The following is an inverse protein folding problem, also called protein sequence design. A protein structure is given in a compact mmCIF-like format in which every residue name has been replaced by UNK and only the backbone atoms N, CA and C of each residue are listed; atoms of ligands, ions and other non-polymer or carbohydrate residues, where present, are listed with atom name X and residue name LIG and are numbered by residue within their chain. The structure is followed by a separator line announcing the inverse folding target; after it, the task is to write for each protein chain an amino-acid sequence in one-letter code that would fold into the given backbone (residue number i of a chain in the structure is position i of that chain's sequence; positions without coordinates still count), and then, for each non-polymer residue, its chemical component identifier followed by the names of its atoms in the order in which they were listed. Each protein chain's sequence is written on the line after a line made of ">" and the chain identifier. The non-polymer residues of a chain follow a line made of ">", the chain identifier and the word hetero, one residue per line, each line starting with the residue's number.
data_IF_493439734818
#
_entry.id   IF_493439734818
#
_cell.length_a   1.000
_cell.length_b   1.000
_cell.length_c   1.000
_cell.angle_alpha   90.00
_cell.angle_beta   90.00
_cell.angle_gamma   90.00
#
_symmetry.space_group_name_H-M   'P 1'
#
loop_
_entity.id
_entity.type
_entity.pdbx_description
1 polymer ?
#
# COMPACT_ATOMS: atom_id res chain seq x y z
N UNK A 1 0.48 17.59 20.09
CA UNK A 1 -0.60 16.74 18.63
C UNK A 1 1.41 15.84 18.48
N UNK A 2 1.40 14.58 17.83
CA UNK A 2 2.06 13.49 17.89
C UNK A 2 2.44 14.07 16.55
N UNK A 3 3.73 14.43 16.31
CA UNK A 3 4.23 14.08 14.71
C UNK A 3 3.93 13.06 14.47
N UNK A 4 2.83 12.78 13.90
CA UNK A 4 2.52 11.39 13.35
C UNK A 4 3.38 11.52 12.00
N UNK A 5 4.67 10.99 11.82
CA UNK A 5 5.33 10.47 10.42
C UNK A 5 4.36 9.42 9.80
N UNK A 6 4.22 9.68 8.05
CA UNK A 6 3.80 9.32 6.99
C UNK A 6 3.87 7.95 7.32
N UNK A 7 3.19 7.26 6.45
CA UNK A 7 3.22 6.07 6.34
C UNK A 7 4.86 5.81 5.26
N UNK A 8 4.66 6.58 4.56
CA UNK A 8 5.99 6.66 3.55
C UNK A 8 7.20 6.63 4.60
N UNK A 9 7.59 7.87 5.14
CA UNK A 9 8.72 7.89 6.27
C UNK A 9 9.08 6.90 7.17
N UNK A 10 7.81 5.87 7.74
CA UNK A 10 7.81 5.12 8.38
C UNK A 10 8.21 3.43 7.51
N UNK A 11 8.06 3.37 6.27
CA UNK A 11 8.38 2.55 5.60
C UNK A 11 9.78 2.50 4.71
N UNK A 12 10.45 4.18 4.53
CA UNK A 12 11.66 4.52 4.23
C UNK A 12 12.41 3.46 5.38
N UNK A 13 12.20 3.66 6.81
CA UNK A 13 13.91 3.02 7.70
C UNK A 13 13.69 1.72 7.90
N UNK A 14 12.58 0.74 6.76
CA UNK A 14 13.39 -0.76 7.03
C UNK A 14 14.28 -0.78 5.89
N UNK A 15 15.41 -1.53 5.91
CA UNK A 15 16.26 -2.11 5.33
C UNK A 15 15.64 -2.90 3.78
N UNK A 16 16.10 -2.47 2.47
CA UNK A 16 15.72 -2.72 1.59
C UNK A 16 15.43 -4.67 1.56
N UNK A 17 16.43 -5.54 1.77
CA UNK A 17 16.07 -6.93 2.19
C UNK A 17 15.06 -7.40 3.32
N UNK A 18 14.74 -6.56 4.20
CA UNK A 18 14.11 -6.56 5.65
C UNK A 18 12.77 -7.21 5.05
N UNK A 19 12.15 -8.01 5.60
CA UNK A 19 10.67 -8.24 5.31
C UNK A 19 9.47 -7.32 5.48
N UNK A 20 8.45 -6.82 4.79
CA UNK A 20 7.42 -6.13 4.90
C UNK A 20 6.31 -6.85 5.42
N UNK A 21 5.96 -7.84 4.20
CA UNK A 21 4.67 -8.23 4.08
C UNK A 21 4.87 -9.51 3.91
N UNK A 22 4.36 -10.67 4.67
CA UNK A 22 4.26 -12.11 4.54
C UNK A 22 3.25 -12.98 4.76
N UNK A 23 2.79 -13.96 4.21
CA UNK A 23 1.78 -14.66 4.14
C UNK A 23 2.44 -16.09 4.11
N UNK A 24 1.70 -17.02 4.92
CA UNK A 24 1.72 -18.15 4.35
C UNK A 24 1.39 -18.71 3.07
N UNK A 25 2.34 -19.94 2.38
CA UNK A 25 2.47 -19.84 1.14
C UNK A 25 2.72 -19.04 -0.27
N UNK A 26 3.46 -17.80 0.30
CA UNK A 26 3.39 -16.55 -0.90
C UNK A 26 5.27 -15.90 -0.35
N UNK A 27 5.10 -15.38 -1.22
CA UNK A 27 6.69 -14.99 -1.05
C UNK A 27 6.54 -13.62 -0.38
N UNK A 28 7.66 -13.88 0.71
CA UNK A 28 8.04 -12.31 1.20
C UNK A 28 8.03 -11.30 0.60
N UNK A 29 7.45 -10.15 0.30
CA UNK A 29 7.61 -8.70 0.01
C UNK A 29 8.51 -7.76 0.86
N UNK A 30 9.77 -7.53 0.41
CA UNK A 30 10.99 -6.95 1.27
C UNK A 30 10.43 -5.15 1.31
N UNK A 31 11.03 -4.66 2.04
CA UNK A 31 10.84 -3.35 2.15
C UNK A 31 11.26 -2.27 0.87
N UNK A 32 12.48 -3.15 0.46
CA UNK A 32 13.01 -2.60 -1.11
C UNK A 32 11.85 -2.68 -2.25
N UNK A 33 11.19 -3.82 -1.85
CA UNK A 33 9.78 -3.94 -2.71
C UNK A 33 8.66 -3.42 -2.47
N UNK A 34 8.29 -3.38 -1.77
CA UNK A 34 7.15 -2.26 -1.33
C UNK A 34 7.31 -1.33 -1.36
N UNK A 35 8.40 -0.30 -1.20
CA UNK A 35 8.34 1.18 -1.62
C UNK A 35 8.52 0.76 -3.25
N UNK A 36 9.23 0.36 -4.37
CA UNK A 36 8.94 0.08 -5.24
C UNK A 36 7.77 0.01 -5.77
N UNK A 37 6.78 -1.22 -5.48
CA UNK A 37 5.14 -1.25 -5.89
C UNK A 37 4.66 0.46 -5.22
N UNK A 38 4.72 0.76 -4.43
CA UNK A 38 4.18 2.19 -3.76
C UNK A 38 4.66 2.91 -4.84
N UNK A 39 5.85 3.50 -5.15
CA UNK A 39 6.24 4.22 -6.24
C UNK A 39 5.42 4.26 -7.40
N UNK A 40 5.39 3.11 -8.48
CA UNK A 40 5.17 2.32 -9.44
C UNK A 40 3.31 2.80 -9.29
N UNK A 41 2.83 2.28 -8.37
CA UNK A 41 1.10 2.47 -7.96
C UNK A 41 0.99 4.18 -7.77
N UNK A 42 1.60 4.82 -7.43
CA UNK A 42 1.45 6.29 -6.95
C UNK A 42 1.39 6.73 -8.77
N UNK A 43 2.73 6.57 -8.96
CA UNK A 43 2.66 6.82 -10.45
C UNK A 43 1.94 6.78 -12.08
N UNK A 44 1.14 5.00 -11.67
CA UNK A 44 -0.34 4.90 -12.13
C UNK A 44 -1.44 5.47 -12.28
N UNK A 45 -1.49 5.64 -10.19
CA UNK A 45 -3.13 6.28 -10.04
C UNK A 45 -2.62 7.79 -10.92
N UNK A 46 -1.66 8.71 -10.30
CA UNK A 46 -1.17 10.03 -11.04
C UNK A 46 -1.91 10.25 -12.17
N UNK A 47 -1.24 8.97 -12.87
CA UNK A 47 -1.45 8.69 -14.54
C UNK A 47 -3.11 9.15 -15.40
N UNK A 48 -4.06 8.15 -14.37
CA UNK A 48 -5.27 8.26 -14.18
C UNK A 48 -6.08 9.50 -13.42
N UNK A 49 -4.94 10.23 -13.44
CA UNK A 49 -5.46 11.59 -12.70
C UNK A 49 -6.34 11.57 -11.48
N UNK A 50 -5.74 10.36 -10.46
CA UNK A 50 -6.08 10.83 -9.41
C UNK A 50 -4.59 10.93 -8.51
N UNK A 51 -4.98 11.53 -7.26
CA UNK A 51 -3.76 11.50 -6.24
C UNK A 51 -4.64 12.22 -4.54
N UNK A 52 -3.69 12.83 -4.15
CA UNK A 52 -4.30 13.14 -2.59
C UNK A 52 -5.58 13.89 -2.75
N UNK A 53 -6.43 13.20 -1.81
CA UNK A 53 -7.73 13.55 -1.37
C UNK A 53 -9.05 13.11 -2.49
N UNK A 54 -8.12 12.35 -3.72
CA UNK A 54 -8.89 11.42 -4.29
C UNK A 54 -9.54 9.93 -3.29
N UNK A 55 -10.77 9.40 -3.68
CA UNK A 55 -10.77 8.06 -3.58
C UNK A 55 -10.75 6.79 -4.20
N UNK A 56 -10.10 5.84 -3.74
CA UNK A 56 -9.62 4.64 -4.49
C UNK A 56 -10.25 3.34 -3.54
N UNK A 57 -11.09 2.81 -4.48
CA UNK A 57 -11.69 1.75 -3.88
C UNK A 57 -11.00 0.60 -4.14
N UNK A 58 -10.98 -0.54 -2.89
CA UNK A 58 -9.96 -1.93 -3.51
C UNK A 58 -10.67 -2.78 -2.71
N UNK A 59 -10.95 -3.56 -4.11
CA UNK A 59 -12.32 -5.10 -4.25
C UNK A 59 -11.06 -6.09 -4.11
N UNK A 60 -10.70 -6.50 -2.73
CA UNK A 60 -9.58 -7.38 -2.97
C UNK A 60 -10.35 -8.67 -1.72
N UNK A 61 -10.18 -10.24 -1.76
CA UNK A 61 -10.20 -11.09 -0.74
C UNK A 61 -8.68 -10.20 0.64
N UNK A 62 -9.23 -10.65 1.97
CA UNK A 62 -8.40 -10.58 2.79
C UNK A 62 -6.86 -11.07 2.62
N UNK A 63 -5.80 -10.47 2.20
CA UNK A 63 -4.46 -11.02 1.97
C UNK A 63 -3.63 -10.45 2.20
N UNK A 64 -2.51 -10.69 1.28
CA UNK A 64 -1.05 -10.26 1.49
C UNK A 64 -1.47 -9.02 -0.02
N UNK A 65 -1.93 -9.24 -1.00
CA UNK A 65 -1.98 -8.56 -1.92
C UNK A 65 -3.19 -7.41 -1.49
N UNK A 66 -4.27 -7.41 -0.72
CA UNK A 66 -4.99 -6.60 0.00
C UNK A 66 -4.43 -5.69 0.83
N UNK A 67 -3.42 -5.72 1.46
CA UNK A 67 -2.66 -5.40 2.46
C UNK A 67 -1.62 -4.73 1.82
N UNK A 68 -1.00 -4.99 1.08
CA UNK A 68 -0.20 -4.48 -0.09
C UNK A 68 -0.73 -3.48 -0.58
N UNK A 69 -1.80 -3.54 -1.12
CA UNK A 69 -2.79 -2.58 -2.63
C UNK A 69 -3.37 -1.70 -1.31
N UNK A 70 -3.56 -1.60 -0.34
CA UNK A 70 -4.03 -0.67 0.97
C UNK A 70 -2.47 0.33 0.78
N UNK A 71 -1.62 -0.16 1.73
CA UNK A 71 -0.30 0.70 1.73
C UNK A 71 0.24 1.62 0.57
N UNK A 72 -0.06 0.92 -0.46
CA UNK A 72 0.70 1.68 -1.82
C UNK A 72 -0.24 2.17 -2.32
N UNK A 73 -1.95 2.36 -1.79
CA UNK A 73 -2.33 3.03 -2.80
C UNK A 73 -2.78 4.53 -1.48
N UNK A 74 -2.49 4.24 -0.29
CA UNK A 74 -3.00 5.11 1.00
C UNK A 74 -1.55 6.02 1.16
N UNK A 75 -0.72 5.55 0.40
CA UNK A 75 0.70 6.42 -0.01
C UNK A 75 0.76 7.55 -1.13
N UNK A 76 -0.82 7.37 -2.15
CA UNK A 76 -1.01 8.20 -3.13
C UNK A 76 -2.04 9.07 -2.71
N UNK A 77 -3.08 8.53 -2.31
CA UNK A 77 -4.42 9.08 -2.35
C UNK A 77 -5.31 8.46 -1.47
N UNK A 78 -6.74 8.64 -0.79
CA UNK A 78 -7.42 8.12 0.01
C UNK A 78 -7.72 6.15 -0.04
N UNK A 79 -7.37 5.75 0.35
CA UNK A 79 -8.32 4.31 0.45
C UNK A 79 -9.52 3.82 0.40
N UNK A 80 -10.43 3.07 0.02
CA UNK A 80 -11.61 3.00 0.20
C UNK A 80 -11.99 0.77 0.40
N UNK A 81 -11.19 0.59 1.22
CA UNK A 81 -11.02 -0.98 1.25
C UNK A 81 -12.96 -1.59 1.75
N UNK A 82 -13.09 -2.46 0.23
CA UNK A 82 -14.27 -3.17 0.41
C UNK A 82 -13.72 -4.49 0.46
N UNK A 83 -14.44 -5.43 1.79
CA UNK A 83 -14.29 -6.70 1.86
C UNK A 83 -15.02 -7.19 1.01
N UNK A 84 -15.14 -7.87 -0.15
CA UNK A 84 -16.53 -8.49 -1.52
C UNK A 84 -17.36 -9.67 -0.67
N UNK A 85 -16.74 -10.08 0.95
CA UNK A 85 -17.53 -11.00 1.53
C UNK A 85 -18.90 -10.27 2.19
N UNK A 86 -18.61 -8.98 2.60
CA UNK A 86 -19.48 -9.05 3.23
C UNK A 86 -20.97 -8.53 1.89
N UNK A 87 -21.97 -8.70 1.94
CA UNK A 87 -23.11 -8.63 1.24
C UNK A 87 -24.11 -6.77 1.70
#
# INVERSE_FOLDING_TARGET
>A
MSEAASIIERLAAGADDAPAISAPDRITLTHGGLRQLISETAAQLHALGLGRGDRVAIVLPNGPEMATAFVAVAAAASTAPLNPAYR
#
